data_IF_612046841610
#
_entry.id   IF_612046841610
#
_cell.length_a   1.000
_cell.length_b   1.000
_cell.length_c   1.000
_cell.angle_alpha   90.00
_cell.angle_beta   90.00
_cell.angle_gamma   90.00
#
_symmetry.space_group_name_H-M   'P 1'
#
loop_
_entity.id
_entity.type
_entity.pdbx_description
1 polymer ?
#
# COMPACT_ATOMS: atom_id res chain seq x y z
N UNK A 1 15.89 -6.36 2.04
CA UNK A 1 15.08 -7.08 3.16
C UNK A 1 16.11 -8.17 3.24
N UNK A 2 15.91 -8.99 4.65
CA UNK A 2 16.70 -10.32 5.37
C UNK A 2 17.28 -11.32 3.97
N UNK A 3 16.79 -11.56 2.94
CA UNK A 3 17.11 -12.13 1.69
C UNK A 3 17.76 -11.25 0.79
N UNK A 4 17.97 -10.11 0.58
CA UNK A 4 18.50 -9.18 -0.28
C UNK A 4 17.62 -8.85 -1.51
N UNK A 5 16.13 -9.03 -1.01
CA UNK A 5 15.54 -8.53 -1.64
C UNK A 5 15.39 -6.63 -1.69
N UNK A 6 14.82 -5.70 -2.57
CA UNK A 6 15.01 -4.33 -2.65
C UNK A 6 13.52 -4.05 -2.24
N UNK A 7 13.16 -3.12 -1.96
CA UNK A 7 11.49 -3.17 -1.36
C UNK A 7 11.59 -1.13 -1.86
N UNK A 8 11.08 -0.90 -2.62
CA UNK A 8 10.62 0.44 -3.34
C UNK A 8 9.83 1.31 -2.12
N UNK A 9 10.21 2.48 -1.86
CA UNK A 9 9.43 2.88 -0.84
C UNK A 9 9.31 4.54 -1.48
N UNK A 10 8.40 5.61 -1.38
CA UNK A 10 8.46 6.76 -1.12
C UNK A 10 8.38 7.93 0.16
N UNK A 11 9.00 8.35 0.15
CA UNK A 11 9.18 9.66 1.35
C UNK A 11 8.86 10.82 1.48
N UNK A 12 7.63 11.40 2.46
CA UNK A 12 7.23 12.26 2.59
C UNK A 12 7.35 13.28 3.68
N UNK A 13 7.73 13.97 3.39
CA UNK A 13 8.42 15.38 4.68
C UNK A 13 7.39 16.43 4.88
N UNK A 14 7.16 17.11 5.57
CA UNK A 14 6.89 18.39 6.05
C UNK A 14 7.96 19.31 5.82
N UNK A 15 8.23 20.38 4.72
CA UNK A 15 9.66 21.31 4.53
C UNK A 15 9.79 21.37 5.53
N UNK A 16 9.13 22.04 6.67
CA UNK A 16 10.00 22.64 7.93
C UNK A 16 10.47 21.64 9.08
N UNK A 17 10.15 20.82 8.71
CA UNK A 17 10.60 19.00 9.52
C UNK A 17 12.40 18.59 8.82
N UNK A 18 12.71 18.79 7.87
CA UNK A 18 13.64 18.85 6.85
C UNK A 18 14.51 20.10 7.57
N UNK A 19 14.54 20.71 7.81
CA UNK A 19 15.44 22.08 8.39
C UNK A 19 15.83 21.91 9.66
N UNK A 20 14.63 21.36 10.65
CA UNK A 20 15.04 21.54 12.08
C UNK A 20 15.42 20.37 12.81
N UNK A 21 15.52 19.60 11.49
CA UNK A 21 15.92 18.00 12.57
C UNK A 21 14.96 17.14 13.44
N UNK A 22 13.85 17.75 13.26
CA UNK A 22 12.38 17.36 13.68
C UNK A 22 12.35 15.82 13.58
N UNK A 23 12.39 15.14 14.92
CA UNK A 23 12.01 13.76 14.55
C UNK A 23 10.14 13.47 14.88
N UNK A 24 9.42 13.07 13.78
CA UNK A 24 8.53 12.98 13.81
C UNK A 24 7.80 10.98 13.75
N UNK A 25 6.22 11.24 14.17
CA UNK A 25 5.72 10.11 14.26
C UNK A 25 5.85 9.49 12.60
N UNK A 26 5.30 8.63 12.24
CA UNK A 26 5.16 7.83 10.64
C UNK A 26 4.25 7.47 10.46
N UNK A 27 3.51 7.29 9.90
CA UNK A 27 2.43 7.32 8.95
C UNK A 27 3.20 5.75 7.82
N UNK A 28 3.02 4.68 8.33
CA UNK A 28 3.31 3.61 7.16
C UNK A 28 2.27 2.98 6.44
N UNK A 29 2.54 3.32 5.69
CA UNK A 29 1.66 2.73 3.96
C UNK A 29 2.15 1.54 3.15
N UNK A 30 1.67 0.48 3.24
CA UNK A 30 2.66 -0.82 2.40
C UNK A 30 1.48 -1.20 1.90
N UNK A 31 1.65 -1.31 0.25
CA UNK A 31 0.32 -1.72 -0.47
C UNK A 31 1.12 -2.27 -2.13
N UNK A 32 -0.30 -3.32 -2.10
CA UNK A 32 0.28 -4.15 -3.94
C UNK A 32 0.17 -3.26 -4.79
N UNK A 33 -1.02 -1.81 -4.49
CA UNK A 33 -1.58 -1.47 -5.63
C UNK A 33 -0.77 -0.63 -6.61
N UNK A 34 0.61 -0.59 -6.62
CA UNK A 34 1.88 0.62 -6.58
C UNK A 34 1.60 1.44 -5.52
N UNK A 35 2.39 2.53 -4.92
CA UNK A 35 2.25 3.47 -4.31
C UNK A 35 2.54 4.58 -5.38
N UNK A 36 2.84 4.76 -6.64
CA UNK A 36 2.81 5.95 -7.75
C UNK A 36 2.56 5.32 -8.98
N UNK A 37 1.60 5.73 -9.30
CA UNK A 37 1.30 5.91 -10.85
C UNK A 37 2.12 6.89 -11.78
N UNK A 38 2.29 7.03 -12.88
CA UNK A 38 2.99 7.83 -13.33
C UNK A 38 1.65 8.65 -14.89
N UNK A 39 1.24 9.34 -13.99
CA UNK A 39 0.51 10.67 -15.30
C UNK A 39 0.90 11.04 -16.74
N UNK A 40 0.22 10.37 -17.76
CA UNK A 40 0.87 10.49 -18.65
C UNK A 40 0.36 11.98 -19.50
N UNK A 41 1.06 12.52 -20.23
CA UNK A 41 0.46 13.16 -20.97
C UNK A 41 -0.76 13.89 -21.66
N UNK A 42 -1.69 14.87 -21.33
CA UNK A 42 -1.24 15.99 -20.78
C UNK A 42 -1.41 16.05 -19.48
N UNK A 43 -2.39 15.26 -18.86
CA UNK A 43 -2.56 15.14 -17.68
C UNK A 43 -1.91 14.99 -16.43
N UNK A 44 -0.57 15.31 -16.86
CA UNK A 44 0.92 15.16 -16.05
C UNK A 44 0.97 17.11 -15.50
N UNK A 45 0.66 17.88 -16.20
CA UNK A 45 0.53 19.15 -16.04
C UNK A 45 -0.49 19.90 -15.10
N UNK A 46 -1.58 19.21 -14.96
CA UNK A 46 -2.87 19.64 -14.20
C UNK A 46 -2.09 18.83 -13.00
N UNK A 47 -1.60 17.63 -12.32
CA UNK A 47 -1.76 16.39 -11.45
C UNK A 47 -0.32 16.24 -11.31
N UNK A 48 0.67 16.97 -11.44
CA UNK A 48 1.87 16.25 -11.02
C UNK A 48 2.37 14.91 -11.80
N UNK A 49 3.65 14.64 -11.86
CA UNK A 49 3.98 13.38 -12.93
C UNK A 49 3.98 12.14 -12.19
N UNK A 50 3.04 12.04 -10.56
CA UNK A 50 2.79 11.34 -10.04
C UNK A 50 1.30 11.81 -9.08
N UNK A 51 0.92 10.23 -9.59
CA UNK A 51 -0.80 10.53 -8.54
C UNK A 51 -0.42 9.04 -8.00
N UNK A 52 -0.25 9.61 -6.40
CA UNK A 52 -0.76 8.27 -4.88
C UNK A 52 -1.85 7.82 -5.56
N UNK A 53 -1.67 6.52 -5.64
CA UNK A 53 -3.50 6.13 -5.79
C UNK A 53 -4.19 5.86 -4.15
N UNK A 54 -5.08 6.25 -4.28
CA UNK A 54 -6.34 5.54 -3.16
C UNK A 54 -6.33 6.10 -1.60
N UNK A 55 -7.57 6.62 -1.51
CA UNK A 55 -8.02 6.69 -0.04
C UNK A 55 -7.02 7.39 1.23
N UNK A 56 -5.84 7.14 1.21
CA UNK A 56 -4.90 7.67 2.49
C UNK A 56 -5.04 9.33 1.94
N UNK A 57 -5.65 10.20 2.85
CA UNK A 57 -5.12 11.70 2.35
C UNK A 57 -3.40 11.96 3.09
N UNK A 58 -2.61 10.93 2.76
CA UNK A 58 -1.08 11.53 3.15
C UNK A 58 -0.76 12.94 2.87
N UNK A 59 -1.49 14.09 2.17
CA UNK A 59 -0.94 15.69 2.36
C UNK A 59 -1.61 15.81 3.63
N UNK A 60 -2.47 15.50 4.43
CA UNK A 60 -3.82 15.55 5.35
C UNK A 60 -2.47 15.18 6.58
N UNK A 61 -1.86 14.41 6.58
CA UNK A 61 -0.78 13.67 7.92
C UNK A 61 0.15 14.69 7.11
N UNK A 62 0.72 14.89 6.16
CA UNK A 62 2.40 15.49 6.38
C UNK A 62 1.74 16.91 6.86
N UNK A 63 1.02 17.59 6.18
CA UNK A 63 0.58 18.77 6.64
C UNK A 63 0.04 19.12 8.15
N UNK A 64 -0.01 17.83 9.14
CA UNK A 64 0.13 18.03 10.85
C UNK A 64 1.04 17.26 11.53
N UNK A 65 2.31 17.21 10.32
CA UNK A 65 3.72 16.88 10.94
C UNK A 65 3.82 15.19 11.45
N UNK A 66 3.18 14.63 10.36
CA UNK A 66 3.91 13.20 10.18
C UNK A 66 4.22 12.91 9.52
N UNK A 67 5.23 12.50 9.26
CA UNK A 67 6.57 11.55 8.46
C UNK A 67 5.07 10.46 7.51
N UNK A 68 5.40 10.25 6.22
CA UNK A 68 4.46 9.35 5.56
C UNK A 68 5.37 8.89 4.28
N UNK A 69 5.47 7.21 5.26
CA UNK A 69 6.56 6.19 4.08
C UNK A 69 5.57 5.33 3.85
N UNK A 70 5.37 5.81 1.88
CA UNK A 70 4.45 4.54 1.34
C UNK A 70 5.42 3.44 0.50
N UNK A 71 5.28 1.99 0.80
CA UNK A 71 6.35 1.07 -0.05
C UNK A 71 5.52 0.22 -0.63
N UNK A 72 5.87 -0.42 -1.69
CA UNK A 72 5.27 -1.57 -2.77
C UNK A 72 5.47 -2.53 -1.57
N UNK A 73 4.37 -3.49 -1.53
CA UNK A 73 4.86 -5.14 -1.54
C UNK A 73 5.85 -5.66 -2.30
N UNK A 74 6.53 -6.53 -1.81
CA UNK A 74 7.66 -7.49 -2.61
C UNK A 74 7.07 -8.42 -3.95
N UNK A 75 7.78 -7.85 -5.08
CA UNK A 75 7.01 -8.17 -6.05
C UNK A 75 5.95 -7.25 -6.88
N UNK A 76 5.82 -6.03 -6.16
CA UNK A 76 4.86 -4.87 -6.73
C UNK A 76 5.11 -3.79 -7.35
N UNK A 77 5.10 -3.03 -8.37
CA UNK A 77 5.70 -1.70 -8.63
C UNK A 77 6.78 -1.33 -8.41
N UNK A 78 7.46 -0.93 -7.66
CA UNK A 78 9.06 -0.78 -8.06
C UNK A 78 9.54 -1.88 -7.50
N UNK A 79 9.25 -2.74 -6.38
CA UNK A 79 9.64 -3.74 -5.42
C UNK A 79 10.29 -4.65 -6.27
N UNK A 80 11.67 -5.49 -5.59
CA UNK A 80 11.92 -6.30 -6.62
C UNK A 80 11.71 -7.93 -5.86
N UNK A 81 11.83 -8.96 -6.37
CA UNK A 81 11.28 -10.23 -5.81
C UNK A 81 9.81 -10.64 -6.13
N UNK A 82 9.45 -11.67 -5.92
CA UNK A 82 8.26 -12.43 -5.77
C UNK A 82 7.45 -12.58 -4.88
N UNK A 83 5.93 -12.88 -5.03
CA UNK A 83 5.59 -13.80 -4.07
C UNK A 83 4.34 -14.48 -4.83
N UNK A 84 3.82 -15.85 -4.24
CA UNK A 84 3.46 -17.12 -5.19
C UNK A 84 1.71 -16.41 -5.03
N UNK A 85 1.27 -15.66 -3.48
CA UNK A 85 0.03 -15.65 -2.80
C UNK A 85 0.04 -13.92 -2.56
N UNK A 86 -0.86 -13.83 -2.28
CA UNK A 86 -0.75 -12.28 -0.74
C UNK A 86 -0.80 -12.82 0.57
N UNK A 87 -0.11 -11.82 0.81
CA UNK A 87 0.33 -12.17 2.67
C UNK A 87 1.35 -13.16 2.80
N UNK A 88 1.88 -14.13 1.57
CA UNK A 88 2.81 -14.95 2.03
C UNK A 88 3.77 -14.55 3.10
N UNK A 89 4.49 -15.65 3.61
CA UNK A 89 5.39 -15.55 4.87
C UNK A 89 5.90 -14.27 4.92
N UNK A 90 7.10 -14.66 3.65
CA UNK A 90 8.05 -13.89 3.37
C UNK A 90 7.76 -11.89 2.88
N UNK A 91 6.23 -11.77 2.46
CA UNK A 91 6.06 -10.58 2.40
C UNK A 91 5.66 -10.12 3.62
N UNK A 92 4.96 -10.76 4.82
CA UNK A 92 4.38 -10.37 6.24
C UNK A 92 5.78 -10.18 6.89
N UNK A 93 6.35 -11.12 6.40
CA UNK A 93 8.32 -10.53 7.39
C UNK A 93 8.70 -9.19 7.10
N UNK A 94 8.70 -9.11 5.25
CA UNK A 94 8.87 -7.72 4.91
C UNK A 94 8.46 -6.33 5.38
N UNK A 95 7.13 -6.90 6.04
CA UNK A 95 6.72 -5.40 6.83
C UNK A 95 7.34 -4.90 8.18
N UNK A 96 7.85 -5.73 9.12
CA UNK A 96 8.78 -5.98 10.10
C UNK A 96 10.05 -5.05 10.10
N UNK A 97 10.55 -5.77 8.56
CA UNK A 97 11.90 -5.27 8.70
C UNK A 97 11.70 -3.74 8.36
N UNK A 98 10.71 -3.76 7.05
CA UNK A 98 10.19 -2.00 6.65
C UNK A 98 10.18 -1.08 7.97
N UNK A 99 9.08 -1.71 9.06
CA UNK A 99 9.22 -1.46 10.30
C UNK A 99 10.52 -1.11 11.07
N UNK A 100 11.40 -1.82 11.06
CA UNK A 100 13.02 -1.84 11.60
C UNK A 100 13.67 -0.58 11.22
N UNK A 101 13.27 -0.54 9.66
CA UNK A 101 14.19 0.54 8.49
C UNK A 101 13.56 1.84 8.85
N UNK A 102 12.41 1.98 9.24
CA UNK A 102 11.77 3.34 9.14
C UNK A 102 12.33 4.13 10.71
N UNK A 103 12.01 3.04 11.60
CA UNK A 103 12.84 3.78 13.52
C UNK A 103 13.84 4.20 13.25
N UNK A 104 14.88 3.56 12.57
CA UNK A 104 16.09 4.35 12.75
C UNK A 104 16.66 5.10 11.52
N UNK A 105 15.63 5.42 11.06
CA UNK A 105 16.04 7.04 10.15
C UNK A 105 15.81 8.07 10.98
N UNK A 106 17.20 9.55 10.53
CA UNK A 106 16.89 10.23 11.18
C UNK A 106 15.55 11.23 11.42
N UNK A 107 14.43 11.06 10.84
CA UNK A 107 13.67 11.91 10.54
C UNK A 107 12.29 10.86 11.66
N UNK A 108 12.22 9.95 12.32
CA UNK A 108 12.09 9.38 13.02
C UNK A 108 11.86 9.39 14.50
N UNK A 109 10.51 9.45 14.89
CA UNK A 109 10.66 9.51 16.52
C UNK A 109 10.76 8.30 17.11
N UNK A 110 10.62 6.91 15.86
CA UNK A 110 10.07 5.48 16.61
C UNK A 110 8.55 5.37 16.75
N UNK A 111 8.13 6.39 16.84
CA UNK A 111 6.98 5.38 16.54
C UNK A 111 5.91 5.47 15.10
N UNK A 112 5.08 4.42 14.88
CA UNK A 112 4.63 4.15 13.57
C UNK A 112 3.10 4.08 14.11
N UNK A 113 2.52 4.46 12.68
CA UNK A 113 0.96 4.05 12.68
C UNK A 113 0.59 3.90 11.29
N UNK A 114 -0.37 2.96 10.91
CA UNK A 114 -0.91 2.81 9.70
C UNK A 114 -2.41 2.91 9.15
N UNK A 115 -2.46 2.49 8.58
CA UNK A 115 -3.91 2.93 8.22
C UNK A 115 -4.42 2.18 6.43
N UNK A 116 -5.07 1.80 6.39
CA UNK A 116 -5.61 1.55 5.19
C UNK A 116 -7.09 1.06 4.53
N UNK A 117 -7.06 0.44 3.33
CA UNK A 117 -8.48 0.64 2.89
C UNK A 117 -8.37 -1.01 2.26
N UNK A 118 -8.95 -1.96 2.17
CA UNK A 118 -9.09 -3.41 1.47
C UNK A 118 -7.85 -4.35 1.74
N UNK A 119 -7.24 -4.58 0.77
CA UNK A 119 -5.61 -4.51 1.05
C UNK A 119 -4.69 -3.94 2.02
N UNK A 120 -4.95 -2.67 1.91
CA UNK A 120 -3.59 -2.10 2.64
C UNK A 120 -4.33 -1.81 4.27
N UNK A 121 -5.76 -2.07 4.69
CA UNK A 121 -6.63 -2.73 5.73
C UNK A 121 -5.37 -3.99 6.39
N UNK A 122 -5.92 -4.77 5.62
CA UNK A 122 -5.50 -5.91 5.70
C UNK A 122 -3.80 -6.15 6.02
N UNK A 123 -3.04 -5.31 5.15
CA UNK A 123 -1.75 -4.99 5.97
C UNK A 123 -1.45 -4.46 7.33
N UNK A 124 -2.63 -3.59 7.27
CA UNK A 124 -2.47 -3.08 8.81
C UNK A 124 -2.81 -4.07 10.04
N UNK A 125 -3.56 -4.85 9.72
CA UNK A 125 -4.03 -5.75 10.83
C UNK A 125 -2.57 -6.46 10.72
N UNK A 126 -2.09 -7.15 9.50
CA UNK A 126 -0.89 -7.64 9.26
C UNK A 126 0.33 -7.27 10.64
N UNK A 127 0.46 -5.82 10.33
CA UNK A 127 1.39 -5.00 11.27
C UNK A 127 1.13 -5.79 12.50
N UNK A 128 -0.15 -5.42 13.06
CA UNK A 128 -0.06 -5.82 14.59
C UNK A 128 0.19 -6.96 14.83
N UNK A 129 -0.10 -7.99 13.98
CA UNK A 129 0.44 -9.30 14.44
C UNK A 129 1.90 -9.58 14.70
N UNK A 130 2.55 -8.67 14.10
CA UNK A 130 4.42 -8.62 13.93
C UNK A 130 4.54 -8.11 15.71
N UNK A 131 3.41 -7.34 16.37
CA UNK A 131 4.41 -6.87 17.63
C UNK A 131 5.31 -6.17 17.82
N UNK A 132 5.15 -5.52 16.62
CA UNK A 132 6.46 -4.42 16.67
C UNK A 132 6.43 -3.63 17.33
N UNK A 133 7.67 -3.44 18.66
CA UNK A 133 6.92 -2.46 19.91
C UNK A 133 6.84 -0.88 19.10
N UNK A 134 7.07 -0.29 17.77
CA UNK A 134 7.20 0.94 17.63
C UNK A 134 6.05 1.23 16.99
N UNK A 135 5.29 0.39 16.78
CA UNK A 135 3.79 0.18 16.24
C UNK A 135 2.56 0.88 16.95
N UNK A 136 2.29 1.92 17.23
CA UNK A 136 1.24 2.44 18.44
C UNK A 136 -0.37 2.53 17.83
N UNK A 137 -0.58 2.40 16.69
CA UNK A 137 -2.26 2.49 16.12
C UNK A 137 -1.83 1.90 15.19
N UNK A 138 -3.49 1.46 14.48
CA UNK A 138 -3.57 1.07 13.43
C UNK A 138 -5.56 1.73 12.95
N UNK A 139 -5.18 2.02 11.92
CA UNK A 139 -6.70 2.35 11.47
C UNK A 139 -7.31 1.36 10.65
N UNK A 140 -7.29 0.15 10.33
CA UNK A 140 -7.67 -0.74 9.26
C UNK A 140 -9.26 -0.07 9.07
N UNK A 141 -9.54 -0.52 7.81
CA UNK A 141 -10.98 0.50 6.82
C UNK A 141 -11.33 -1.23 6.16
N UNK A 142 -12.48 -1.42 6.13
CA UNK A 142 -12.81 -2.77 5.56
C UNK A 142 -12.01 -3.56 4.95
N UNK A 143 -11.14 -4.36 5.93
CA UNK A 143 -10.13 -5.43 6.16
C UNK A 143 -11.33 -6.17 6.05
N UNK A 144 -11.04 -7.65 5.08
CA UNK A 144 -11.43 -8.90 5.56
C UNK A 144 -10.49 -9.68 6.21
N UNK A 145 -11.61 -10.93 7.02
CA UNK A 145 -10.40 -11.09 8.12
C UNK A 145 -10.12 -12.51 7.90
N UNK A 146 -11.21 -13.25 7.26
CA UNK A 146 -11.10 -14.72 6.49
C UNK A 146 -11.37 -14.40 5.00
N UNK A 147 -10.52 -14.24 4.44
CA UNK A 147 -10.23 -14.46 3.08
C UNK A 147 -11.02 -15.62 2.40
N UNK A 148 -11.27 -16.90 2.79
CA UNK A 148 -12.18 -17.85 1.95
C UNK A 148 -13.78 -17.35 2.52
N UNK A 149 -13.72 -16.81 4.19
CA UNK A 149 -15.43 -16.60 4.09
C UNK A 149 -15.63 -15.47 3.34
N UNK A 150 -14.70 -14.18 3.37
CA UNK A 150 -15.20 -13.03 3.69
C UNK A 150 -15.34 -12.41 2.01
N UNK A 151 -14.44 -13.19 1.11
CA UNK A 151 -14.03 -12.58 0.09
C UNK A 151 -14.50 -13.71 -1.34
N UNK A 152 -13.89 -14.60 -0.90
CA UNK A 152 -13.59 -16.10 -1.96
C UNK A 152 -15.09 -16.65 -1.86
N UNK A 153 -15.26 -17.26 -1.27
CA UNK A 153 -16.61 -17.87 -0.94
C UNK A 153 -17.45 -17.82 0.29
N UNK A 154 -18.05 -16.09 0.22
CA UNK A 154 -19.19 -15.53 1.34
C UNK A 154 -20.44 -16.84 1.54
N UNK A 155 -20.99 -16.85 2.10
CA UNK A 155 -22.02 -17.89 2.36
C UNK A 155 -21.70 -19.66 1.65
N UNK A 156 -20.35 -19.95 1.22
CA UNK A 156 -19.94 -20.75 0.60
C UNK A 156 -20.37 -20.33 -0.97
N UNK A 157 -20.74 -19.33 -1.53
CA UNK A 157 -21.10 -19.11 -3.11
C UNK A 157 -19.69 -18.54 -3.31
N UNK A 158 -19.22 -19.00 -4.66
CA UNK A 158 -18.03 -18.57 -5.40
C UNK A 158 -18.43 -17.38 -5.92
N UNK A 159 -17.59 -15.95 -5.34
CA UNK A 159 -17.52 -14.82 -6.04
C UNK A 159 -16.25 -14.97 -7.23
N UNK A 160 -17.10 -15.78 -8.14
CA UNK A 160 -15.84 -15.51 -9.74
C UNK A 160 -15.67 -14.17 -9.94
N UNK A 161 -16.96 -13.51 -10.14
CA UNK A 161 -16.74 -11.74 -10.65
C UNK A 161 -15.93 -10.94 -10.22
N UNK A 162 -16.18 -10.75 -8.66
CA UNK A 162 -15.08 -9.93 -7.87
C UNK A 162 -13.71 -10.82 -8.03
N UNK A 163 -13.20 -12.39 -8.01
CA UNK A 163 -11.85 -13.08 -7.93
C UNK A 163 -11.26 -12.51 -9.53
N UNK A 164 -11.99 -13.15 -10.48
CA UNK A 164 -11.55 -12.63 -12.10
C UNK A 164 -11.13 -11.08 -11.99
N UNK A 165 -12.03 -9.95 -11.65
CA UNK A 165 -11.38 -8.71 -11.71
C UNK A 165 -10.44 -8.55 -11.04
N UNK A 166 -10.13 -8.46 -9.75
CA UNK A 166 -9.47 -9.05 -8.76
C UNK A 166 -8.07 -9.10 -9.49
N UNK A 167 -8.30 -10.45 -10.27
CA UNK A 167 -6.69 -11.28 -10.51
C UNK A 167 -6.29 -9.82 -11.56
N UNK A 168 -7.56 -9.80 -12.71
CA UNK A 168 -7.13 -9.12 -14.26
C UNK A 168 -6.46 -7.63 -13.34
N UNK A 169 -7.13 -7.28 -12.70
CA UNK A 169 -6.66 -5.63 -12.67
C UNK A 169 -4.92 -5.94 -11.43
N UNK A 170 -5.02 -6.79 -10.56
CA UNK A 170 -3.27 -6.46 -10.12
C UNK A 170 -2.67 -7.40 -10.94
N UNK A 171 -2.65 -8.44 -11.65
CA UNK A 171 -1.78 -8.74 -12.58
C UNK A 171 -1.42 -7.92 -13.66
N UNK A 172 -2.26 -6.80 -14.13
CA UNK A 172 -2.46 -5.22 -14.79
C UNK A 172 -1.55 -4.72 -14.63
N UNK A 173 -1.47 -4.39 -13.47
CA UNK A 173 -0.55 -3.14 -12.45
C UNK A 173 0.39 -3.32 -12.18
N UNK A 174 1.01 -4.81 -11.85
CA UNK A 174 1.98 -5.39 -11.94
C UNK A 174 2.51 -5.71 -12.68
N UNK A 175 2.07 -6.03 -14.05
CA UNK A 175 3.09 -6.00 -15.59
C UNK A 175 3.14 -5.26 -15.85
N UNK A 176 2.55 -3.88 -16.13
CA UNK A 176 2.48 -2.47 -16.78
C UNK A 176 2.90 -1.17 -16.34
N UNK A 177 2.52 -1.63 -14.55
CA UNK A 177 2.79 -0.06 -13.72
C UNK A 177 1.85 0.69 -14.12
N UNK A 178 0.63 0.38 -14.32
CA UNK A 178 -0.40 1.71 -14.92
C UNK A 178 -1.72 0.82 -14.34
N UNK A 179 -2.31 1.85 -14.08
CA UNK A 179 -3.86 1.35 -13.47
C UNK A 179 -4.77 0.83 -15.19
N UNK A 180 -5.19 -0.18 -15.15
CA UNK A 180 -5.89 -0.59 -16.40
C UNK A 180 -7.21 -0.17 -16.67
N UNK A 181 -7.74 0.56 -17.87
CA UNK A 181 -8.77 0.94 -18.13
C UNK A 181 -10.03 0.03 -18.00
N UNK A 182 -11.22 0.31 -17.82
CA UNK A 182 -12.60 -0.67 -17.14
C UNK A 182 -12.61 -1.75 -17.69
N UNK A 183 -12.80 -1.39 -19.51
CA UNK A 183 -13.49 -1.92 -20.57
C UNK A 183 -12.36 -3.42 -20.49
N UNK A 184 -11.15 -3.04 -20.21
CA UNK A 184 -10.11 -4.33 -20.57
C UNK A 184 -10.43 -4.56 -19.18
N UNK A 185 -10.59 -4.62 -17.50
CA UNK A 185 -11.08 -5.28 -16.78
C UNK A 185 -12.66 -6.13 -16.87
N UNK A 186 -13.40 -5.20 -17.06
CA UNK A 186 -14.88 -5.93 -16.85
C UNK A 186 -15.72 -5.57 -18.50
N UNK A 187 -15.39 -6.18 -20.20
CA UNK A 187 -16.63 -5.81 -20.63
C UNK A 187 -17.61 -6.38 -20.76
N UNK A 188 -18.64 -4.96 -20.62
CA UNK A 188 -19.84 -4.64 -20.88
C UNK A 188 -20.17 -4.67 -19.50
N UNK A 189 -19.42 -4.04 -18.34
CA UNK A 189 -19.93 -3.36 -17.05
C UNK A 189 -19.98 -1.66 -16.98
N UNK A 190 -20.52 -1.22 -18.70
CA UNK A 190 -21.11 0.02 -18.37
C UNK A 190 -22.56 0.29 -17.65
N UNK A 191 -22.57 1.13 -16.71
CA UNK A 191 -23.22 1.31 -16.01
C UNK A 191 -24.55 1.88 -16.83
N UNK A 192 -25.73 0.63 -16.62
CA UNK A 192 -26.87 0.56 -17.31
C UNK A 192 -27.58 2.12 -17.41
N UNK A 193 -27.62 2.99 -18.35
CA UNK A 193 -27.65 4.07 -18.01
C UNK A 193 -29.61 4.54 -17.90
#
# INVERSE_FOLDING_TARGET
MRDGVKIACDLYLPYRAVNENHRLPTLLHITRYNRSFKVNFPFNYLFGEKLSIRGIPFKKFVARGYAVVSCDTRGTGASFGSRPYDFHRDEVQDFGEIMDWVVKQKFSNGKIVSTGISYDGMVSDFLVSLNHKSLVAVASVSSPFDLYRDIIYPGGLYQKSFIDHYLKFTQHVEKFGVAPQRDNICPGCEPDS
#
